data_IF_210844001810
#
_entry.id   IF_210844001810
#
_cell.length_a   1.000
_cell.length_b   1.000
_cell.length_c   1.000
_cell.angle_alpha   90.00
_cell.angle_beta   90.00
_cell.angle_gamma   90.00
#
_symmetry.space_group_name_H-M   'P 1'
#
loop_
_entity.id
_entity.type
_entity.pdbx_description
1 polymer ?
#
# COMPACT_ATOMS: atom_id res chain seq x y z
N UNK A 1 -71.92 -13.35 78.53
CA UNK A 1 -71.56 -14.38 77.71
C UNK A 1 -69.67 -14.57 77.60
N UNK A 2 -68.72 -15.19 78.74
CA UNK A 2 -67.46 -14.86 78.22
C UNK A 2 -67.02 -16.20 77.08
N UNK A 3 -66.53 -15.61 76.89
CA UNK A 3 -65.93 -16.67 75.22
C UNK A 3 -64.63 -17.51 76.10
N UNK A 4 -64.98 -18.58 76.37
CA UNK A 4 -63.38 -19.39 77.02
C UNK A 4 -62.84 -19.90 76.24
N UNK A 5 -61.41 -18.96 75.36
CA UNK A 5 -60.44 -19.12 74.14
C UNK A 5 -59.81 -20.40 75.19
N UNK A 6 -59.52 -21.33 74.46
CA UNK A 6 -59.00 -22.62 74.78
C UNK A 6 -57.04 -22.24 74.61
N UNK A 7 -56.58 -22.18 75.68
CA UNK A 7 -55.57 -21.89 75.52
C UNK A 7 -54.16 -22.62 74.72
N UNK A 8 -54.91 -23.62 74.25
CA UNK A 8 -54.11 -24.48 73.42
C UNK A 8 -53.80 -24.00 71.89
N UNK A 9 -55.37 -23.44 71.27
CA UNK A 9 -55.53 -22.45 70.42
C UNK A 9 -54.44 -21.45 70.16
N UNK A 10 -54.99 -20.32 71.37
CA UNK A 10 -54.28 -19.35 71.63
C UNK A 10 -52.35 -19.65 71.05
N UNK A 11 -51.97 -20.62 71.72
CA UNK A 11 -50.72 -21.37 71.51
C UNK A 11 -50.47 -21.52 69.70
N UNK A 12 -51.60 -22.19 68.91
CA UNK A 12 -51.21 -22.88 68.28
C UNK A 12 -51.05 -21.31 67.17
N UNK A 13 -52.13 -20.34 67.15
CA UNK A 13 -52.36 -19.26 66.82
C UNK A 13 -50.96 -18.53 66.66
N UNK A 14 -50.07 -18.72 67.85
CA UNK A 14 -49.12 -17.53 68.06
C UNK A 14 -47.70 -18.56 67.55
N UNK A 15 -47.73 -19.44 67.43
CA UNK A 15 -46.86 -20.20 66.83
C UNK A 15 -46.65 -20.24 65.30
N UNK A 16 -48.05 -20.35 64.75
CA UNK A 16 -48.24 -19.81 62.62
C UNK A 16 -47.53 -18.38 62.99
N UNK A 17 -48.09 -17.27 63.62
CA UNK A 17 -47.88 -16.14 63.19
C UNK A 17 -46.00 -15.61 64.03
N UNK A 18 -45.45 -16.67 64.43
CA UNK A 18 -44.21 -16.59 64.95
C UNK A 18 -43.15 -17.29 63.66
N UNK A 19 -43.72 -18.30 63.12
CA UNK A 19 -43.40 -19.13 61.96
C UNK A 19 -43.66 -18.21 60.76
N UNK A 20 -44.71 -17.43 60.49
CA UNK A 20 -44.89 -16.54 59.28
C UNK A 20 -43.92 -15.63 59.71
N UNK A 21 -44.13 -15.09 60.43
CA UNK A 21 -42.94 -13.59 60.52
C UNK A 21 -41.40 -14.38 60.19
N UNK A 22 -41.03 -15.27 61.10
CA UNK A 22 -39.56 -15.70 60.61
C UNK A 22 -39.43 -16.23 58.72
N UNK A 23 -40.51 -17.16 58.10
CA UNK A 23 -40.63 -16.58 56.66
C UNK A 23 -40.35 -15.61 56.18
N UNK A 24 -40.90 -14.21 56.36
CA UNK A 24 -41.27 -13.58 55.85
C UNK A 24 -39.85 -12.52 55.99
N UNK A 25 -39.19 -12.76 57.08
CA UNK A 25 -37.92 -12.47 57.26
C UNK A 25 -36.87 -12.89 56.79
N UNK A 26 -36.42 -14.08 56.41
CA UNK A 26 -35.63 -15.36 55.88
C UNK A 26 -35.03 -15.02 54.63
N UNK A 27 -36.07 -14.25 53.40
CA UNK A 27 -35.66 -14.01 52.02
C UNK A 27 -35.32 -12.55 51.64
N UNK A 28 -34.68 -12.02 52.54
CA UNK A 28 -33.51 -10.98 52.15
C UNK A 28 -32.12 -11.88 51.99
N UNK A 29 -31.97 -11.55 50.58
CA UNK A 29 -30.18 -11.58 50.55
C UNK A 29 -29.57 -10.56 50.46
N UNK A 30 -28.62 -10.76 51.29
CA UNK A 30 -28.01 -9.50 52.63
C UNK A 30 -26.95 -9.20 51.03
N UNK A 31 -26.46 -9.86 50.70
CA UNK A 31 -25.75 -9.93 49.66
C UNK A 31 -26.08 -9.34 47.85
N UNK A 32 -26.09 -8.11 47.32
CA UNK A 32 -26.06 -8.21 46.12
C UNK A 32 -25.25 -6.93 45.66
N UNK A 33 -24.80 -7.74 44.34
CA UNK A 33 -23.75 -6.55 43.61
C UNK A 33 -24.02 -6.37 42.44
N UNK A 34 -23.08 -5.27 42.06
CA UNK A 34 -23.88 -4.63 40.68
C UNK A 34 -22.85 -3.88 40.07
N UNK A 35 -22.19 -4.53 38.74
CA UNK A 35 -21.08 -3.55 38.15
C UNK A 35 -21.47 -3.10 37.31
N UNK A 36 -20.97 -1.89 36.94
CA UNK A 36 -21.08 -0.76 35.50
C UNK A 36 -20.21 -0.65 34.89
N UNK A 37 -20.39 -1.03 33.44
CA UNK A 37 -19.74 -0.22 32.64
C UNK A 37 -19.96 0.97 31.75
N UNK A 38 -19.36 2.07 32.35
CA UNK A 38 -19.86 3.64 31.82
C UNK A 38 -18.73 3.84 30.59
N UNK A 39 -19.17 4.45 29.45
CA UNK A 39 -18.10 5.11 28.53
C UNK A 39 -17.58 3.87 27.89
N UNK A 40 -18.71 2.89 27.53
CA UNK A 40 -18.17 2.57 26.20
C UNK A 40 -18.90 2.70 24.76
N UNK A 41 -17.20 2.75 23.73
CA UNK A 41 -17.70 3.50 23.00
C UNK A 41 -17.56 2.32 21.96
N UNK A 42 -17.92 3.10 20.40
CA UNK A 42 -17.60 2.09 19.17
C UNK A 42 -17.16 3.57 18.26
N UNK A 43 -15.96 3.45 17.64
CA UNK A 43 -14.94 4.61 16.79
C UNK A 43 -14.38 3.57 15.66
N UNK A 44 -14.83 3.98 14.82
CA UNK A 44 -14.34 3.26 13.51
C UNK A 44 -13.08 3.83 13.10
N UNK A 45 -12.41 2.87 12.10
CA UNK A 45 -11.28 3.56 12.18
C UNK A 45 -10.95 4.03 10.64
N UNK A 46 -9.71 4.93 10.01
CA UNK A 46 -9.58 5.55 8.81
C UNK A 46 -9.01 4.69 8.04
N UNK A 47 -8.42 4.93 7.06
CA UNK A 47 -7.34 4.23 6.10
C UNK A 47 -7.34 5.72 4.94
N UNK A 48 -5.97 5.43 5.11
CA UNK A 48 -5.20 7.00 4.77
C UNK A 48 -3.96 5.93 3.86
N UNK A 49 -3.58 6.32 3.08
CA UNK A 49 -2.05 5.85 2.08
C UNK A 49 -1.18 7.01 2.31
N UNK A 50 -0.32 7.11 2.51
CA UNK A 50 1.08 7.93 2.46
C UNK A 50 1.96 6.85 1.55
N UNK A 51 2.90 8.03 0.37
CA UNK A 51 3.94 7.62 -0.86
C UNK A 51 4.77 8.56 -0.45
N UNK A 52 6.01 7.85 -0.76
CA UNK A 52 7.69 8.34 -0.55
C UNK A 52 8.19 7.94 -2.10
N UNK A 53 9.23 9.01 -2.51
CA UNK A 53 10.08 8.22 -3.51
C UNK A 53 11.35 9.09 -3.24
N UNK A 54 12.25 7.74 -3.67
CA UNK A 54 13.51 8.19 -4.11
C UNK A 54 14.11 7.56 -5.41
N UNK A 55 14.77 8.89 -6.28
CA UNK A 55 14.73 8.13 -7.48
C UNK A 55 16.62 8.21 -7.67
N UNK A 56 16.83 6.75 -8.21
CA UNK A 56 18.30 7.07 -9.04
C UNK A 56 17.93 7.20 -10.27
N UNK A 57 19.15 7.99 -11.45
CA UNK A 57 19.03 7.64 -12.60
C UNK A 57 20.88 7.78 -13.13
N UNK A 58 21.15 7.15 -13.79
CA UNK A 58 22.31 7.19 -14.57
C UNK A 58 22.49 6.99 -15.83
N UNK A 59 23.60 7.91 -16.43
CA UNK A 59 23.77 7.84 -17.65
C UNK A 59 24.81 6.85 -18.11
N UNK A 60 25.12 6.46 -18.99
CA UNK A 60 26.68 5.75 -19.26
C UNK A 60 27.82 6.42 -19.10
N UNK A 61 28.13 7.56 -19.48
CA UNK A 61 28.99 8.46 -19.53
C UNK A 61 29.33 8.53 -18.46
N UNK A 62 28.43 8.81 -17.11
CA UNK A 62 29.04 9.46 -15.58
C UNK A 62 29.09 7.83 -14.46
N UNK A 63 28.01 7.30 -14.83
CA UNK A 63 27.56 6.30 -14.00
C UNK A 63 27.43 6.91 -12.60
N UNK A 64 26.82 8.13 -12.47
CA UNK A 64 26.67 8.97 -11.48
C UNK A 64 25.12 8.63 -11.42
N UNK A 65 24.35 9.18 -10.04
CA UNK A 65 22.94 9.29 -9.82
C UNK A 65 22.64 10.81 -10.03
N UNK A 66 22.00 10.80 -11.36
CA UNK A 66 21.60 12.17 -11.76
C UNK A 66 19.90 12.60 -11.74
N UNK A 67 19.28 12.23 -10.71
CA UNK A 67 17.62 12.35 -10.84
C UNK A 67 17.34 13.88 -11.29
N UNK A 68 16.82 14.45 -11.88
CA UNK A 68 15.80 15.47 -12.29
C UNK A 68 15.72 16.11 -10.56
N UNK A 69 16.04 17.66 -10.79
CA UNK A 69 15.41 18.00 -8.95
C UNK A 69 14.27 19.77 -9.47
N UNK A 70 13.96 20.15 -8.54
CA UNK A 70 13.36 21.41 -8.85
C UNK A 70 13.80 22.52 -9.50
N UNK A 71 13.35 23.48 -10.08
CA UNK A 71 11.57 22.99 -11.00
C UNK A 71 11.62 22.68 -12.05
N UNK A 72 12.55 21.11 -12.48
CA UNK A 72 12.63 20.82 -13.67
C UNK A 72 11.71 19.34 -13.42
N UNK A 73 11.86 18.36 -12.34
CA UNK A 73 10.91 16.91 -11.89
C UNK A 73 11.45 17.71 -10.44
N UNK A 74 10.12 16.81 -9.59
CA UNK A 74 10.17 16.33 -8.35
C UNK A 74 9.23 15.62 -8.24
N UNK A 75 11.17 14.21 -8.72
CA UNK A 75 11.32 12.79 -8.49
C UNK A 75 11.59 12.14 -7.31
N UNK A 76 12.14 12.63 -5.97
CA UNK A 76 12.65 12.91 -4.90
C UNK A 76 11.42 13.45 -3.98
N UNK A 77 10.87 12.55 -2.74
CA UNK A 77 10.06 13.43 -1.65
C UNK A 77 10.02 12.52 -0.85
N UNK A 78 9.57 13.66 0.33
CA UNK A 78 9.50 12.38 1.69
C UNK A 78 7.73 12.50 2.11
N UNK A 79 7.21 11.43 2.94
CA UNK A 79 5.60 10.73 2.54
C UNK A 79 4.65 11.73 2.64
N UNK A 80 3.99 11.44 2.07
CA UNK A 80 2.89 12.33 1.39
C UNK A 80 1.73 11.77 0.66
N UNK A 81 0.88 13.00 0.44
CA UNK A 81 -0.56 12.55 -0.39
C UNK A 81 -0.12 12.97 -1.95
N UNK A 82 0.26 11.97 -2.87
CA UNK A 82 0.13 12.23 -4.34
C UNK A 82 -0.83 13.51 -4.71
N UNK A 83 -0.19 14.09 -5.79
CA UNK A 83 -0.80 14.49 -6.79
C UNK A 83 0.37 15.66 -7.66
N UNK A 84 -0.46 16.57 -8.32
CA UNK A 84 0.33 16.74 -9.87
C UNK A 84 2.12 16.93 -9.68
N UNK A 85 2.31 17.33 -9.15
CA UNK A 85 4.05 17.67 -8.85
C UNK A 85 4.89 16.43 -8.62
N UNK A 86 4.10 15.74 -7.76
CA UNK A 86 4.78 13.69 -7.88
C UNK A 86 5.06 13.48 -9.25
N UNK A 87 6.14 12.89 -9.28
CA UNK A 87 6.44 12.14 -10.56
C UNK A 87 7.39 11.35 -10.45
N UNK A 88 7.35 9.88 -10.37
CA UNK A 88 8.26 8.82 -10.18
C UNK A 88 9.23 8.97 -11.31
N UNK A 89 8.90 8.53 -12.35
CA UNK A 89 9.71 9.14 -13.35
C UNK A 89 9.62 10.80 -14.13
N UNK A 90 10.90 11.44 -14.35
CA UNK A 90 10.34 12.52 -15.41
C UNK A 90 11.73 12.59 -15.75
N UNK A 91 11.75 12.52 -16.96
CA UNK A 91 13.48 12.37 -17.84
C UNK A 91 13.03 13.25 -19.25
N UNK A 92 14.11 14.09 -19.39
CA UNK A 92 13.58 14.81 -21.04
C UNK A 92 14.84 14.91 -22.41
N UNK A 93 15.55 13.22 -21.62
CA UNK A 93 17.02 13.10 -22.44
C UNK A 93 17.06 11.69 -22.25
N UNK A 94 16.34 10.45 -22.41
CA UNK A 94 16.73 9.48 -22.18
C UNK A 94 17.66 8.29 -23.18
N UNK A 95 18.61 7.91 -23.34
CA UNK A 95 19.52 7.58 -24.45
C UNK A 95 19.61 5.52 -24.35
N UNK A 96 19.82 5.41 -25.31
CA UNK A 96 20.06 3.57 -25.68
C UNK A 96 21.39 3.96 -24.23
N UNK A 97 21.31 2.70 -23.51
CA UNK A 97 22.14 2.21 -22.21
C UNK A 97 21.82 2.84 -21.08
N UNK A 98 21.22 4.16 -20.80
CA UNK A 98 20.84 4.93 -19.55
C UNK A 98 19.77 3.68 -18.84
N UNK A 99 19.97 3.51 -17.73
CA UNK A 99 19.40 3.17 -16.92
C UNK A 99 18.95 3.83 -15.50
N UNK A 100 17.85 3.56 -14.28
CA UNK A 100 17.61 3.90 -13.35
C UNK A 100 16.94 3.48 -12.96
N UNK A 101 16.42 3.67 -11.60
CA UNK A 101 15.59 3.15 -10.40
C UNK A 101 14.26 4.33 -9.64
N UNK A 102 13.68 3.87 -9.25
CA UNK A 102 12.92 4.71 -8.11
C UNK A 102 12.59 3.25 -7.13
N UNK A 103 13.23 3.66 -5.83
CA UNK A 103 12.85 3.74 -4.31
C UNK A 103 11.34 4.24 -3.76
N UNK A 104 10.24 3.20 -4.70
CA UNK A 104 8.96 4.07 -3.68
C UNK A 104 8.34 3.25 -2.55
N UNK A 105 8.02 3.98 -1.71
CA UNK A 105 7.84 3.50 0.47
C UNK A 105 6.45 3.96 0.39
N UNK A 106 5.68 3.26 0.32
CA UNK A 106 4.37 3.26 0.98
C UNK A 106 3.97 2.46 2.51
N UNK A 107 2.90 3.66 3.14
CA UNK A 107 2.87 3.65 4.19
C UNK A 107 1.02 4.03 4.53
N UNK A 108 0.53 3.40 5.18
CA UNK A 108 -1.05 2.64 4.92
C UNK A 108 -1.19 2.80 7.02
N UNK A 109 -2.73 3.72 7.58
CA UNK A 109 -3.05 3.51 9.06
C UNK A 109 -3.68 2.34 9.32
N UNK A 110 -4.25 1.61 8.14
CA UNK A 110 -5.02 0.42 8.70
C UNK A 110 -4.70 -0.91 7.61
N UNK A 111 -4.53 -2.08 8.20
CA UNK A 111 -4.11 -3.12 7.19
C UNK A 111 -4.92 -2.93 5.92
N UNK A 112 -4.47 -3.28 4.54
CA UNK A 112 -4.83 -2.63 3.57
C UNK A 112 -4.11 -3.64 2.28
N UNK A 113 -5.14 -3.76 1.36
CA UNK A 113 -4.90 -4.72 0.22
C UNK A 113 -4.13 -3.57 -0.85
N UNK A 114 -3.10 -3.43 -1.88
CA UNK A 114 -2.62 -2.15 -2.54
C UNK A 114 -3.18 -2.98 -4.07
N UNK A 115 -3.31 -2.10 -4.35
CA UNK A 115 -3.66 -2.20 -6.64
C UNK A 115 -2.42 -1.08 -7.22
N UNK A 116 -1.60 -1.67 -7.58
CA UNK A 116 -1.23 -0.69 -8.87
C UNK A 116 -1.65 -0.13 -10.31
N UNK A 117 -2.14 0.68 -10.72
CA UNK A 117 -2.15 0.85 -11.71
C UNK A 117 -1.62 1.72 -12.68
N UNK A 118 -1.24 1.17 -13.93
CA UNK A 118 -0.23 2.18 -14.85
C UNK A 118 -1.14 2.57 -16.26
N UNK A 119 -1.38 3.43 -16.37
CA UNK A 119 -1.96 4.17 -17.99
C UNK A 119 -1.09 4.83 -18.52
N UNK A 120 -1.20 4.44 -19.77
CA UNK A 120 -0.19 5.43 -21.08
C UNK A 120 -1.32 6.12 -21.30
N UNK A 121 -0.54 7.56 -21.10
CA UNK A 121 -1.83 9.11 -21.65
C UNK A 121 -0.87 9.16 -22.90
N UNK A 122 0.02 9.18 -23.33
CA UNK A 122 0.81 9.51 -24.39
C UNK A 122 2.05 8.41 -25.04
N UNK A 123 2.07 8.48 -26.36
CA UNK A 123 2.95 7.56 -27.08
C UNK A 123 3.43 8.53 -28.62
N UNK A 124 4.31 8.69 -27.84
CA UNK A 124 4.69 10.08 -29.36
C UNK A 124 6.38 9.70 -30.28
N UNK A 125 5.79 9.91 -31.86
CA UNK A 125 7.19 10.19 -32.52
C UNK A 125 7.32 11.58 -32.59
N UNK A 126 8.17 12.40 -32.01
CA UNK A 126 7.89 13.89 -32.61
C UNK A 126 8.93 14.32 -33.65
N UNK A 127 10.03 13.61 -33.89
CA UNK A 127 10.32 14.46 -34.97
C UNK A 127 11.57 13.68 -35.47
N UNK A 128 11.23 12.55 -36.76
CA UNK A 128 12.33 12.12 -37.63
C UNK A 128 13.47 13.14 -37.94
N UNK A 129 14.61 12.67 -37.26
CA UNK A 129 15.92 13.01 -37.44
C UNK A 129 16.62 12.36 -38.75
N UNK A 130 17.83 12.48 -39.35
CA UNK A 130 18.25 12.28 -40.29
C UNK A 130 18.87 10.69 -39.85
N UNK A 131 19.44 10.64 -38.40
CA UNK A 131 20.06 9.37 -37.80
C UNK A 131 18.78 8.32 -37.48
N UNK A 132 17.80 8.61 -36.88
CA UNK A 132 16.23 7.65 -36.87
C UNK A 132 15.92 7.53 -38.00
N UNK A 133 15.91 8.27 -39.05
CA UNK A 133 15.25 7.97 -40.08
C UNK A 133 15.88 6.91 -40.75
N UNK A 134 17.71 6.78 -40.79
CA UNK A 134 18.09 5.26 -41.07
C UNK A 134 18.04 4.68 -40.35
N UNK A 135 17.80 4.52 -38.61
CA UNK A 135 17.53 2.90 -38.29
C UNK A 135 16.28 2.66 -38.38
N UNK A 136 14.94 3.56 -38.41
CA UNK A 136 13.73 3.15 -39.04
C UNK A 136 12.94 3.53 -40.11
N UNK A 137 12.95 3.25 -41.43
CA UNK A 137 12.58 3.36 -42.24
C UNK A 137 11.04 3.16 -42.55
N UNK A 138 10.36 4.23 -41.99
CA UNK A 138 8.94 4.49 -41.86
C UNK A 138 8.78 5.74 -40.79
N UNK A 139 9.39 5.80 -39.85
CA UNK A 139 9.57 7.38 -39.30
C UNK A 139 8.39 8.14 -39.81
N UNK A 140 7.47 8.30 -38.10
CA UNK A 140 5.89 9.27 -38.77
C UNK A 140 5.15 8.59 -39.31
N UNK A 141 5.64 7.73 -39.51
CA UNK A 141 3.88 6.82 -40.29
C UNK A 141 2.55 6.92 -39.54
N UNK A 142 2.63 6.57 -38.54
CA UNK A 142 1.68 6.59 -37.50
C UNK A 142 1.56 7.30 -36.14
N UNK A 143 2.43 7.85 -35.69
CA UNK A 143 2.39 9.31 -35.07
C UNK A 143 2.68 8.87 -33.42
N UNK A 144 2.99 7.25 -33.26
CA UNK A 144 3.15 6.18 -31.87
C UNK A 144 4.65 6.23 -32.15
N UNK A 145 5.60 6.39 -30.65
CA UNK A 145 6.70 6.45 -30.86
C UNK A 145 7.57 4.57 -30.68
N UNK A 146 8.43 4.72 -30.63
CA UNK A 146 9.44 3.05 -30.48
C UNK A 146 9.68 3.04 -28.92
N UNK A 147 9.54 4.28 -28.04
CA UNK A 147 10.00 4.70 -26.98
C UNK A 147 9.70 3.30 -25.65
N UNK A 148 8.74 3.40 -25.77
CA UNK A 148 7.29 2.64 -24.98
C UNK A 148 7.63 0.80 -24.85
N UNK A 149 7.86 0.26 -26.29
CA UNK A 149 8.39 -0.44 -26.65
C UNK A 149 9.70 -1.62 -25.77
N UNK A 150 10.52 -0.56 -25.55
CA UNK A 150 11.89 -0.28 -25.82
C UNK A 150 12.17 -0.14 -24.22
N UNK A 151 11.35 0.62 -23.52
CA UNK A 151 11.59 0.66 -22.22
C UNK A 151 11.22 -0.10 -21.12
N UNK A 152 12.11 -1.01 -20.54
CA UNK A 152 11.76 -2.61 -19.84
C UNK A 152 12.25 -1.90 -18.04
N UNK A 153 11.40 -2.69 -17.61
CA UNK A 153 10.69 -2.17 -16.24
C UNK A 153 11.15 -3.53 -15.42
N UNK A 154 11.17 -3.56 -13.96
CA UNK A 154 11.60 -4.31 -13.40
C UNK A 154 11.20 -3.95 -11.84
N UNK A 155 10.20 -4.60 -11.33
CA UNK A 155 10.11 -4.46 -9.44
C UNK A 155 9.73 -5.51 -9.12
N UNK A 156 10.45 -5.23 -7.70
CA UNK A 156 10.55 -6.23 -6.46
C UNK A 156 10.23 -5.44 -5.42
N UNK A 157 10.30 -6.25 -4.29
CA UNK A 157 10.16 -6.02 -3.03
C UNK A 157 11.61 -5.45 -2.61
N UNK A 158 11.88 -4.23 -2.15
CA UNK A 158 13.03 -3.84 -1.65
C UNK A 158 13.06 -3.94 -0.06
N UNK A 159 12.79 -5.01 0.46
CA UNK A 159 13.15 -5.42 1.65
C UNK A 159 14.54 -6.26 2.11
N UNK A 160 15.46 -5.51 1.77
CA UNK A 160 17.25 -5.56 1.75
C UNK A 160 17.78 -7.09 2.55
N UNK A 161 18.43 -7.04 2.77
CA UNK A 161 19.28 -8.98 2.98
C UNK A 161 18.45 -9.80 3.88
N UNK A 162 17.19 -9.07 4.95
CA UNK A 162 16.80 -9.72 6.55
C UNK A 162 15.10 -10.13 5.15
N UNK A 163 14.81 -11.06 4.66
CA UNK A 163 13.72 -11.63 4.72
C UNK A 163 12.43 -11.14 5.88
N UNK A 164 11.47 -10.24 5.14
CA UNK A 164 10.56 -10.31 6.39
C UNK A 164 9.87 -8.71 5.14
N UNK A 165 8.80 -9.25 4.60
CA UNK A 165 8.04 -7.76 3.92
C UNK A 165 7.26 -6.92 5.17
N UNK A 166 7.87 -5.70 5.29
CA UNK A 166 6.87 -4.74 6.01
C UNK A 166 7.87 -5.10 7.88
N UNK A 167 9.24 -5.40 7.81
CA UNK A 167 9.58 -5.30 9.03
C UNK A 167 10.96 -6.41 8.98
N UNK A 168 11.72 -6.43 10.15
CA UNK A 168 12.48 -5.79 10.67
C UNK A 168 13.44 -4.86 10.23
N UNK A 169 13.68 -3.51 10.46
CA UNK A 169 14.76 -2.59 9.95
C UNK A 169 15.89 -2.96 9.65
N UNK A 170 16.19 -3.65 8.56
CA UNK A 170 17.36 -3.95 7.70
C UNK A 170 18.38 -2.37 6.87
N UNK A 171 19.57 -2.51 7.23
CA UNK A 171 20.37 -1.21 6.80
C UNK A 171 20.09 -1.23 5.03
N UNK A 172 19.54 -2.48 4.51
CA UNK A 172 19.57 -2.27 2.95
C UNK A 172 18.16 -2.03 2.93
N UNK A 173 17.09 -2.12 3.85
CA UNK A 173 15.44 -2.09 3.44
C UNK A 173 15.52 -0.78 2.62
N UNK A 174 14.67 -0.73 1.63
CA UNK A 174 14.57 1.11 0.92
C UNK A 174 15.84 1.24 0.26
N UNK A 175 16.77 0.95 0.54
CA UNK A 175 17.98 1.17 0.23
C UNK A 175 17.92 1.18 -1.85
N UNK A 176 17.61 1.39 -2.08
CA UNK A 176 17.80 1.43 -4.01
C UNK A 176 18.82 0.29 -4.63
N UNK A 177 19.10 -0.92 -4.12
CA UNK A 177 20.17 -1.82 -4.61
C UNK A 177 18.87 -2.92 -4.65
N UNK A 178 19.10 -3.63 -6.08
CA UNK A 178 18.32 -4.66 -6.01
C UNK A 178 18.96 -6.11 -5.97
N UNK A 179 18.98 -6.70 -4.90
CA UNK A 179 19.67 -7.49 -4.33
C UNK A 179 18.53 -9.02 -5.10
N UNK A 180 18.87 -9.51 -5.62
CA UNK A 180 18.00 -10.91 -5.97
C UNK A 180 18.31 -12.42 -5.57
N UNK A 181 19.07 -12.13 -4.97
CA UNK A 181 19.50 -13.20 -3.90
C UNK A 181 18.34 -13.22 -2.62
N UNK A 182 17.67 -12.20 -2.03
CA UNK A 182 16.89 -11.65 -0.97
C UNK A 182 16.03 -10.93 -1.00
N UNK A 183 16.09 -10.54 -1.98
CA UNK A 183 14.58 -9.54 -2.95
C UNK A 183 13.55 -10.37 -4.09
N UNK A 184 12.61 -10.40 -3.45
CA UNK A 184 11.30 -11.40 -4.77
C UNK A 184 11.03 -10.38 -5.85
N UNK A 185 11.08 -10.40 -6.93
CA UNK A 185 10.71 -10.15 -8.25
C UNK A 185 9.71 -10.11 -8.04
N UNK A 186 8.59 -9.11 -8.37
CA UNK A 186 7.52 -9.23 -8.34
C UNK A 186 6.79 -8.83 -9.80
N UNK A 187 7.63 -8.13 -10.65
CA UNK A 187 7.34 -7.98 -12.26
C UNK A 187 8.64 -8.25 -12.60
N UNK A 188 8.84 -9.01 -13.45
CA UNK A 188 9.90 -9.27 -14.28
C UNK A 188 10.05 -8.28 -15.47
N UNK A 189 11.71 -8.41 -15.72
CA UNK A 189 11.85 -7.37 -16.57
C UNK A 189 10.97 -7.79 -18.06
N UNK A 190 10.31 -6.06 -18.41
CA UNK A 190 9.25 -6.10 -19.37
C UNK A 190 9.01 -4.88 -19.70
N UNK A 191 7.92 -4.47 -20.86
CA UNK A 191 7.51 -3.37 -21.25
C UNK A 191 6.22 -3.41 -20.57
N UNK A 192 6.28 -2.10 -20.28
CA UNK A 192 4.77 -1.48 -19.49
C UNK A 192 3.26 -1.32 -20.82
N UNK A 193 2.54 -2.26 -20.77
CA UNK A 193 1.27 -1.62 -21.19
C UNK A 193 0.23 -1.05 -21.03
N UNK A 194 -0.63 -0.29 -21.88
CA UNK A 194 -1.43 0.58 -21.35
C UNK A 194 -2.62 -0.14 -20.59
N UNK A 195 -3.37 0.43 -19.69
CA UNK A 195 -4.37 -0.13 -18.40
C UNK A 195 -3.89 -0.98 -17.50
N UNK A 196 -2.42 -1.23 -17.62
CA UNK A 196 -1.81 -2.22 -16.88
C UNK A 196 -2.01 -2.21 -15.06
N UNK A 197 -2.42 -3.51 -14.49
CA UNK A 197 -3.24 -3.29 -13.21
C UNK A 197 -2.39 -4.56 -12.77
N UNK A 198 -1.22 -4.36 -11.29
CA UNK A 198 -0.46 -4.88 -11.00
C UNK A 198 -1.51 -5.07 -8.90
N UNK A 199 -2.03 -6.09 -8.51
CA UNK A 199 -2.42 -6.64 -6.97
C UNK A 199 -1.11 -6.75 -6.03
N UNK A 200 -0.44 -6.50 -5.08
CA UNK A 200 0.04 -7.16 -4.26
C UNK A 200 -0.29 -8.38 -3.63
N UNK A 201 -1.82 -8.70 -3.55
CA UNK A 201 -2.24 -9.59 -3.30
C UNK A 201 -2.19 -11.44 -4.24
N UNK A 202 -1.26 -10.82 -6.01
CA UNK A 202 -1.08 -11.77 -6.57
C UNK A 202 0.32 -12.49 -5.41
N UNK A 203 0.86 -11.69 -5.34
CA UNK A 203 2.10 -12.48 -4.14
C UNK A 203 1.65 -13.08 -2.75
N UNK A 204 1.56 -13.91 -2.95
CA UNK A 204 1.32 -15.45 -1.94
C UNK A 204 0.42 -14.23 -0.95
N UNK A 205 -0.61 -13.85 -1.03
CA UNK A 205 -1.48 -13.15 -0.79
C UNK A 205 -1.18 -11.91 -0.05
N UNK A 206 -0.37 -11.51 0.04
CA UNK A 206 0.36 -10.06 0.25
C UNK A 206 -0.74 -8.93 0.60
N UNK A 207 -0.07 -8.04 1.50
CA UNK A 207 -1.47 -7.12 1.60
C UNK A 207 0.07 -6.00 2.99
N UNK A 208 -0.53 -4.77 2.65
CA UNK A 208 -0.19 -3.66 3.27
C UNK A 208 -0.24 -4.02 5.09
N UNK A 209 0.95 -4.10 5.93
CA UNK A 209 0.39 -3.85 7.36
C UNK A 209 0.19 -2.06 8.09
N UNK A 210 -0.74 -2.19 8.87
CA UNK A 210 -0.97 -0.80 9.26
C UNK A 210 0.27 0.07 9.82
N UNK A 211 0.35 1.15 10.03
CA UNK A 211 2.05 1.51 10.03
C UNK A 211 3.15 1.14 10.07
N UNK A 212 3.35 0.65 9.13
CA UNK A 212 4.61 -0.28 8.33
C UNK A 212 4.86 0.24 7.22
N UNK A 213 6.17 0.47 6.84
CA UNK A 213 6.24 0.91 5.40
C UNK A 213 6.65 0.04 4.83
N UNK A 214 6.27 -0.31 3.28
CA UNK A 214 6.50 -1.48 2.12
C UNK A 214 7.19 -0.26 1.12
N UNK A 215 8.59 -1.30 0.96
CA UNK A 215 9.47 -0.53 -0.20
C UNK A 215 9.18 -1.46 -1.42
N UNK A 216 9.44 -1.10 -2.54
CA UNK A 216 9.28 -1.46 -3.80
C UNK A 216 10.38 -0.52 -4.67
N UNK A 217 11.34 -1.54 -4.83
CA UNK A 217 12.17 -1.18 -6.18
C UNK A 217 11.80 -1.08 -7.76
N UNK A 218 11.59 -0.19 -8.17
CA UNK A 218 11.21 0.43 -9.52
C UNK A 218 12.24 0.51 -10.68
N UNK A 219 12.95 -0.51 -11.19
CA UNK A 219 14.17 -0.18 -11.89
C UNK A 219 13.28 -0.11 -13.82
N UNK A 220 14.05 1.07 -14.57
CA UNK A 220 14.13 0.83 -15.79
C UNK A 220 14.98 0.86 -16.42
N UNK A 221 15.19 0.45 -18.11
CA UNK A 221 16.46 0.59 -18.55
C UNK A 221 16.10 0.23 -19.96
N UNK A 222 16.96 1.58 -20.52
CA UNK A 222 16.64 1.71 -22.24
C UNK A 222 17.83 1.06 -22.54
N UNK A 223 17.93 -0.35 -23.68
CA UNK A 223 18.94 -1.36 -24.00
C UNK A 223 19.90 -0.48 -24.92
N UNK A 224 21.07 -0.91 -25.12
CA UNK A 224 21.72 0.10 -25.96
C UNK A 224 21.49 -0.52 -27.25
N UNK A 225 21.47 -1.48 -27.77
CA UNK A 225 20.33 -2.18 -29.05
C UNK A 225 19.83 -1.21 -29.40
N UNK A 226 18.95 -0.58 -29.20
CA UNK A 226 17.58 -0.32 -29.34
C UNK A 226 18.28 0.99 -30.49
N UNK A 227 19.48 1.61 -30.14
CA UNK A 227 20.14 2.28 -31.28
C UNK A 227 19.05 3.78 -31.49
N UNK A 228 19.22 4.53 -32.52
CA UNK A 228 18.84 5.88 -33.18
C UNK A 228 17.06 5.75 -33.45
N UNK A 229 16.81 4.42 -32.90
CA UNK A 229 14.98 4.11 -33.37
C UNK A 229 13.86 4.80 -32.49
N UNK A 230 14.33 5.14 -31.74
CA UNK A 230 13.43 6.31 -30.25
C UNK A 230 13.64 7.44 -30.22
N UNK A 231 14.47 7.92 -31.21
CA UNK A 231 15.37 9.27 -30.94
C UNK A 231 14.38 10.08 -31.13
N UNK A 232 14.12 10.94 -30.21
CA UNK A 232 13.10 12.31 -30.44
C UNK A 232 11.79 11.62 -29.65
N UNK A 233 11.45 10.64 -29.59
CA UNK A 233 10.64 9.57 -29.22
C UNK A 233 10.04 10.36 -27.31
N UNK A 234 8.75 10.30 -27.32
CA UNK A 234 8.29 10.84 -25.97
C UNK A 234 7.36 9.69 -25.66
N UNK A 235 7.26 9.19 -24.12
CA UNK A 235 6.27 8.54 -23.32
C UNK A 235 5.81 9.26 -22.51
N UNK A 236 4.29 9.42 -22.15
CA UNK A 236 3.86 10.05 -20.75
C UNK A 236 2.87 8.53 -20.45
N UNK A 237 2.76 8.41 -19.13
CA UNK A 237 1.96 7.41 -18.41
C UNK A 237 1.69 7.91 -16.86
N UNK A 238 0.33 7.82 -15.96
CA UNK A 238 -0.37 7.83 -14.88
C UNK A 238 0.53 6.30 -13.99
N UNK A 239 0.61 6.71 -13.19
CA UNK A 239 0.62 5.21 -11.95
C UNK A 239 0.06 5.55 -10.44
N UNK A 240 -0.80 4.88 -10.16
CA UNK A 240 -1.79 5.24 -9.73
C UNK A 240 -2.12 4.45 -8.37
N UNK A 241 -1.49 4.47 -7.26
CA UNK A 241 -2.10 3.33 -6.30
C UNK A 241 -3.20 3.87 -5.51
N UNK A 242 -4.32 1.95 -5.14
CA UNK A 242 -4.94 1.77 -4.29
C UNK A 242 -4.96 1.32 -3.46
N UNK A 243 -5.80 1.63 -2.12
CA UNK A 243 -5.92 0.82 -1.30
C UNK A 243 -7.49 0.16 -0.96
N UNK A 244 -7.71 -0.52 0.00
CA UNK A 244 -9.07 -1.16 0.21
C UNK A 244 -8.28 -1.90 1.82
N UNK A 245 -9.27 -1.50 2.67
CA UNK A 245 -9.82 -2.41 3.81
C UNK A 245 -9.26 -3.76 3.64
N UNK A 246 -8.29 -4.44 3.83
CA UNK A 246 -7.99 -6.03 4.15
C UNK A 246 -9.43 -6.92 5.41
N UNK A 247 -9.20 -6.21 6.27
CA UNK A 247 -10.36 -6.88 7.45
C UNK A 247 -11.82 -7.25 6.90
N UNK A 248 -12.04 -8.09 6.95
CA UNK A 248 -13.63 -8.24 6.70
C UNK A 248 -13.96 -8.03 4.84
N UNK A 249 -13.25 -8.06 3.72
CA UNK A 249 -12.61 -7.90 2.29
C UNK A 249 -12.14 -8.93 1.75
N UNK A 250 -12.52 -9.98 1.12
CA UNK A 250 -11.66 -11.40 1.06
C UNK A 250 -11.47 -11.51 -0.66
N UNK A 251 -12.39 -10.44 -0.98
CA UNK A 251 -12.52 -10.64 -2.11
C UNK A 251 -12.10 -8.81 -2.82
N UNK A 252 -10.51 -8.25 -2.66
CA UNK A 252 -11.03 -6.92 -3.12
C UNK A 252 -10.83 -6.65 -4.55
N UNK A 253 -11.08 -5.57 -5.30
CA UNK A 253 -11.43 -5.12 -6.46
C UNK A 253 -11.49 -6.38 -7.07
#
# INVERSE_FOLDING_TARGET
>A
MGININTKILLSLASIAVAAALVVGATFAFFSDSETSTGNTFTAGTLDLKVDNTCHYNEPADDTPNCPTPPEGFTTWDSTDLGVAHKFFYFTDVKPGDYGEDTVSLTVENDAWLRMLIDVTADTDNSCTGPETVAEPGCGANDDGELLENLLFTVWLDQGVTPGFQGPQDLSECDNDFVEQFEPTLISEGTVQDGEIWNLADFDEAYLLAEQKACFGIAWRLPEEVGNEVQSDGVEATMEFQVEQYRNNPSPF
#
